data_IF_400069664262
#
_entry.id   IF_400069664262
#
_cell.length_a   1.000
_cell.length_b   1.000
_cell.length_c   1.000
_cell.angle_alpha   90.00
_cell.angle_beta   90.00
_cell.angle_gamma   90.00
#
_symmetry.space_group_name_H-M   'P 1'
#
loop_
_entity.id
_entity.type
_entity.pdbx_description
1 polymer ?
#
# COMPACT_ATOMS: atom_id res chain seq x y z
N UNK A 1 -18.31 -13.55 -26.31
CA UNK A 1 -17.74 -14.38 -25.40
C UNK A 1 -16.47 -13.67 -24.17
N UNK A 2 -15.47 -13.69 -24.56
CA UNK A 2 -14.04 -12.79 -24.44
C UNK A 2 -14.52 -11.51 -23.83
N UNK A 3 -15.55 -10.52 -24.43
CA UNK A 3 -15.31 -9.17 -23.28
C UNK A 3 -16.11 -8.87 -22.60
N UNK A 4 -17.35 -10.00 -22.78
CA UNK A 4 -18.15 -9.69 -21.47
C UNK A 4 -17.97 -10.48 -20.21
N UNK A 5 -16.95 -11.45 -20.74
CA UNK A 5 -16.14 -12.01 -19.34
C UNK A 5 -15.32 -10.86 -18.57
N UNK A 6 -14.74 -10.41 -19.26
CA UNK A 6 -14.24 -9.10 -19.12
C UNK A 6 -14.40 -7.48 -18.40
N UNK A 7 -15.75 -7.41 -18.79
CA UNK A 7 -17.03 -6.96 -18.35
C UNK A 7 -17.57 -6.98 -16.79
N UNK A 8 -17.68 -8.76 -16.81
CA UNK A 8 -18.63 -9.42 -15.85
C UNK A 8 -17.08 -9.44 -14.82
N UNK A 9 -16.18 -9.70 -14.74
CA UNK A 9 -14.70 -9.32 -14.47
C UNK A 9 -14.61 -8.18 -13.60
N UNK A 10 -14.83 -7.30 -14.29
CA UNK A 10 -14.87 -5.95 -13.72
C UNK A 10 -16.15 -5.38 -13.06
N UNK A 11 -17.18 -5.56 -13.45
CA UNK A 11 -18.53 -5.57 -12.32
C UNK A 11 -18.26 -6.59 -11.49
N UNK A 12 -17.80 -8.13 -11.35
CA UNK A 12 -17.30 -8.42 -9.99
C UNK A 12 -16.40 -7.54 -8.91
N UNK A 13 -15.39 -6.80 -9.53
CA UNK A 13 -14.17 -6.12 -8.97
C UNK A 13 -15.40 -4.95 -7.97
N UNK A 14 -16.35 -4.92 -8.79
CA UNK A 14 -16.52 -3.01 -8.34
C UNK A 14 -17.97 -3.65 -7.27
N UNK A 15 -18.42 -5.06 -7.29
CA UNK A 15 -19.58 -5.29 -6.38
C UNK A 15 -19.39 -6.03 -4.91
N UNK A 16 -18.16 -6.16 -4.66
CA UNK A 16 -17.13 -6.65 -3.43
C UNK A 16 -17.32 -4.93 -2.13
N UNK A 17 -17.89 -4.35 -1.67
CA UNK A 17 -17.65 -3.14 -1.54
C UNK A 17 -18.21 -3.21 -0.19
N UNK A 18 -18.80 -3.59 0.51
CA UNK A 18 -19.63 -3.78 1.91
C UNK A 18 -20.10 -4.52 2.86
N UNK A 19 -19.18 -5.71 3.15
CA UNK A 19 -18.87 -6.73 3.95
C UNK A 19 -18.23 -7.88 4.51
N UNK A 20 -16.51 -6.95 4.56
CA UNK A 20 -16.12 -8.25 5.16
C UNK A 20 -14.63 -7.04 5.95
N UNK A 21 -15.66 -6.19 7.57
CA UNK A 21 -14.84 -5.47 8.46
C UNK A 21 -14.22 -6.45 9.25
N UNK A 22 -14.11 -8.12 8.97
CA UNK A 22 -13.45 -9.02 10.19
C UNK A 22 -12.21 -9.63 9.74
N UNK A 23 -11.33 -10.01 10.58
CA UNK A 23 -10.40 -10.91 10.86
C UNK A 23 -10.67 -12.17 11.49
N UNK A 24 -9.76 -13.11 10.80
CA UNK A 24 -9.15 -14.58 11.29
C UNK A 24 -7.62 -14.40 11.58
N UNK A 25 -7.23 -14.12 13.01
CA UNK A 25 -5.99 -14.13 13.74
C UNK A 25 -6.10 -15.43 14.11
N UNK A 26 -4.32 -15.81 13.80
CA UNK A 26 -4.25 -16.84 14.10
C UNK A 26 -2.87 -16.23 14.71
N UNK A 27 -3.03 -15.78 16.51
CA UNK A 27 -1.83 -15.11 16.88
C UNK A 27 -2.05 -15.87 18.35
N UNK A 28 -0.76 -15.43 18.99
CA UNK A 28 -0.57 -15.45 20.10
C UNK A 28 0.00 -14.02 21.00
N UNK A 29 -0.38 -13.53 21.51
CA UNK A 29 -0.20 -11.45 22.05
C UNK A 29 -0.14 -11.09 20.83
N UNK A 30 -0.78 -11.01 19.79
CA UNK A 30 -0.56 -10.53 18.72
C UNK A 30 0.38 -10.74 17.24
N UNK A 31 1.22 -12.02 17.97
CA UNK A 31 2.18 -12.34 17.07
C UNK A 31 1.54 -13.60 15.89
N UNK A 32 1.29 -13.27 15.01
CA UNK A 32 1.43 -14.67 14.19
C UNK A 32 0.79 -14.21 12.13
N UNK A 33 -0.47 -14.46 12.63
CA UNK A 33 -0.58 -14.74 10.59
C UNK A 33 -2.52 -13.71 11.20
N UNK A 34 -2.66 -13.28 10.36
CA UNK A 34 -3.67 -12.45 10.00
C UNK A 34 -4.56 -12.50 8.81
N UNK A 35 -5.99 -13.15 8.66
CA UNK A 35 -6.22 -12.81 6.92
C UNK A 35 -7.73 -11.66 7.51
N UNK A 36 -7.54 -11.02 6.70
CA UNK A 36 -8.41 -10.24 6.72
C UNK A 36 -8.65 -8.60 7.64
N UNK A 37 -9.21 -8.02 7.96
CA UNK A 37 -9.24 -6.53 8.65
C UNK A 37 -8.55 -6.27 9.51
N UNK A 38 -7.46 -6.96 10.43
CA UNK A 38 -7.30 -6.98 11.65
C UNK A 38 -7.01 -5.01 12.03
N UNK A 39 -6.40 -4.84 13.38
CA UNK A 39 -6.16 -3.43 13.31
C UNK A 39 -4.61 -3.38 13.55
N UNK A 40 -4.54 -4.58 14.75
CA UNK A 40 -2.87 -3.92 14.21
C UNK A 40 -2.29 -5.99 14.61
N UNK A 41 -1.23 -6.14 14.48
CA UNK A 41 -0.50 -7.37 13.90
C UNK A 41 1.02 -7.27 14.13
N UNK A 42 1.36 -8.14 14.54
CA UNK A 42 2.79 -8.41 14.41
C UNK A 42 3.21 -9.58 13.84
N UNK A 43 3.81 -9.88 12.40
CA UNK A 43 3.81 -10.81 11.96
C UNK A 43 3.28 -10.59 10.48
N UNK A 44 2.32 -11.48 9.70
CA UNK A 44 2.27 -11.67 8.37
C UNK A 44 0.12 -10.95 8.33
N UNK A 45 0.13 -10.23 7.31
CA UNK A 45 -1.31 -10.03 7.53
C UNK A 45 -1.53 -10.19 5.57
N UNK A 46 -2.38 -11.27 5.54
CA UNK A 46 -2.98 -11.49 3.94
C UNK A 46 -4.36 -10.45 4.03
N UNK A 47 -4.40 -9.24 3.55
CA UNK A 47 -5.66 -8.72 3.37
C UNK A 47 -6.70 -8.59 1.89
N UNK A 48 -8.61 -8.67 1.76
CA UNK A 48 -8.53 -8.53 0.47
C UNK A 48 -9.12 -6.90 0.30
N UNK A 49 -9.93 -6.44 1.56
CA UNK A 49 -10.05 -5.19 1.51
C UNK A 49 -10.12 -4.49 2.92
N UNK A 50 -9.12 -3.36 3.14
CA UNK A 50 -8.88 -2.86 4.17
C UNK A 50 -9.59 -1.87 4.78
N UNK A 51 -10.19 -1.63 6.07
CA UNK A 51 -10.65 -0.46 6.46
C UNK A 51 -10.16 0.13 8.29
N UNK A 52 -9.55 0.83 8.24
CA UNK A 52 -9.45 1.41 9.78
C UNK A 52 -8.44 0.67 10.37
N UNK A 53 -7.26 -0.07 9.71
CA UNK A 53 -5.54 -0.78 9.62
C UNK A 53 -4.95 -0.01 11.01
N UNK A 54 -4.26 0.30 12.28
CA UNK A 54 -3.35 1.32 12.84
C UNK A 54 -2.46 0.97 12.89
N UNK A 55 -1.73 -0.31 12.77
CA UNK A 55 -0.21 -0.88 13.20
C UNK A 55 0.05 -2.24 12.72
N UNK A 56 0.71 -2.22 11.42
CA UNK A 56 1.40 -3.76 11.10
C UNK A 56 3.12 -3.81 11.35
N UNK A 57 3.59 -5.03 11.79
CA UNK A 57 4.82 -4.88 12.00
C UNK A 57 4.99 -6.24 11.51
N UNK A 58 5.89 -6.55 10.12
CA UNK A 58 6.15 -7.85 9.82
C UNK A 58 5.55 -7.52 7.66
N UNK A 59 4.67 -8.42 8.02
CA UNK A 59 4.47 -8.29 5.85
C UNK A 59 3.54 -8.30 5.99
N UNK A 60 3.07 -7.31 5.04
CA UNK A 60 1.57 -7.41 4.71
C UNK A 60 1.39 -7.02 3.44
N UNK A 61 0.37 -7.95 3.02
CA UNK A 61 0.05 -8.25 1.54
C UNK A 61 -1.57 -7.69 1.30
N UNK A 62 -1.82 -6.58 0.05
CA UNK A 62 -3.26 -6.43 -0.10
C UNK A 62 -3.46 -6.49 -1.32
N UNK A 63 -4.78 -7.04 -1.50
CA UNK A 63 -5.35 -7.12 -3.08
C UNK A 63 -6.00 -5.71 -3.42
N UNK A 64 -6.44 -4.96 -2.71
CA UNK A 64 -7.17 -3.62 -3.02
C UNK A 64 -6.15 -2.31 -2.58
N UNK A 65 -6.62 -0.90 -2.99
CA UNK A 65 -6.80 -0.01 -2.51
C UNK A 65 -7.20 0.50 -0.94
N UNK A 66 -6.07 0.27 0.24
CA UNK A 66 -7.40 0.46 1.57
C UNK A 66 -8.23 1.80 0.97
N UNK A 67 -9.80 1.35 1.80
CA UNK A 67 -10.22 2.99 2.04
C UNK A 67 -9.54 3.74 2.74
N UNK A 68 -9.47 5.09 2.53
CA UNK A 68 -8.74 5.91 3.16
C UNK A 68 -8.94 5.99 5.09
N UNK A 69 -7.11 5.69 5.13
CA UNK A 69 -6.53 5.11 5.96
C UNK A 69 -5.58 5.98 6.94
N UNK A 70 -6.23 7.31 7.62
CA UNK A 70 -4.87 8.39 7.68
C UNK A 70 -3.99 8.13 8.48
N UNK A 71 -4.45 6.67 9.59
CA UNK A 71 -3.85 6.27 10.82
C UNK A 71 -2.95 5.41 11.25
N UNK A 72 -2.89 4.88 9.59
CA UNK A 72 -2.22 3.62 9.64
C UNK A 72 -0.58 3.42 9.27
N UNK A 73 0.04 2.64 10.36
CA UNK A 73 1.60 2.64 10.22
C UNK A 73 2.01 1.35 9.80
N UNK A 74 2.62 1.02 8.77
CA UNK A 74 3.18 -0.18 8.18
C UNK A 74 4.71 -0.37 8.22
N UNK A 75 5.41 -1.34 9.39
CA UNK A 75 6.59 -1.78 9.44
C UNK A 75 7.16 -2.55 9.04
N UNK A 76 7.76 -3.15 8.09
CA UNK A 76 8.62 -3.95 7.31
C UNK A 76 8.24 -4.19 6.01
N UNK A 77 7.59 -5.50 5.62
CA UNK A 77 7.50 -5.46 4.20
C UNK A 77 6.05 -5.19 3.67
N UNK A 78 5.77 -4.41 2.75
CA UNK A 78 4.51 -4.50 2.28
C UNK A 78 4.06 -4.03 0.68
N UNK A 79 3.45 -4.80 0.27
CA UNK A 79 3.07 -5.53 -1.02
C UNK A 79 1.50 -5.25 -1.53
N UNK A 80 0.88 -4.56 -2.15
CA UNK A 80 -0.23 -3.81 -2.83
C UNK A 80 -0.46 -4.42 -4.18
N UNK A 81 -1.31 -5.25 -4.70
CA UNK A 81 -1.27 -5.60 -6.25
C UNK A 81 -2.30 -4.19 -6.60
N UNK A 82 -2.57 -3.62 -5.96
CA UNK A 82 -3.53 -2.51 -6.85
C UNK A 82 -2.04 -1.04 -6.39
N UNK A 83 -2.40 -1.18 -4.79
CA UNK A 83 -1.98 0.07 -4.01
C UNK A 83 -1.63 -0.21 -2.30
N UNK A 84 -0.42 -0.51 -1.82
CA UNK A 84 -0.45 -0.11 -0.19
C UNK A 84 -0.62 1.16 -0.29
N UNK A 85 -1.21 1.50 0.82
CA UNK A 85 -1.63 2.82 1.21
C UNK A 85 -1.83 2.88 2.62
N UNK A 86 -1.09 4.18 3.14
CA UNK A 86 -0.96 3.83 4.75
C UNK A 86 -0.98 5.72 4.70
N UNK A 87 -0.84 6.19 6.28
CA UNK A 87 -0.20 7.14 6.83
C UNK A 87 1.39 7.03 6.53
N UNK A 88 2.14 6.08 7.23
CA UNK A 88 3.55 5.85 7.54
C UNK A 88 3.77 4.50 6.59
N UNK A 89 4.71 4.42 5.69
CA UNK A 89 4.94 3.20 5.26
C UNK A 89 6.97 3.23 5.09
N UNK A 90 6.93 2.27 6.61
CA UNK A 90 8.62 1.95 7.00
C UNK A 90 8.73 0.41 6.69
N UNK A 91 10.37 0.78 5.68
CA UNK A 91 11.15 -0.65 5.07
C UNK A 91 10.45 -0.65 3.28
N UNK A 92 10.25 -1.73 3.23
CA UNK A 92 9.93 -2.24 1.80
C UNK A 92 8.61 -1.94 1.57
N UNK A 93 8.32 -1.19 0.35
CA UNK A 93 6.71 -0.76 0.06
C UNK A 93 6.46 -1.68 -1.53
N UNK A 94 5.67 -2.38 -2.00
CA UNK A 94 5.69 -2.86 -3.30
C UNK A 94 4.15 -2.26 -4.30
N UNK A 95 3.93 -1.77 -4.69
CA UNK A 95 2.72 -1.52 -5.41
C UNK A 95 2.29 -2.00 -6.91
N UNK A 96 1.91 -2.96 -7.11
CA UNK A 96 1.18 -3.87 -8.21
C UNK A 96 0.81 -2.89 -9.61
N UNK A 97 0.03 -1.43 -9.10
CA UNK A 97 -0.35 0.07 -9.70
C UNK A 97 0.97 0.95 -9.01
N UNK A 98 0.72 1.32 -7.62
CA UNK A 98 0.65 2.38 -6.93
C UNK A 98 1.31 2.41 -5.57
N UNK A 99 2.06 3.31 -5.35
CA UNK A 99 2.52 3.25 -3.62
C UNK A 99 1.97 4.82 -3.26
N UNK A 100 1.14 4.72 -2.37
CA UNK A 100 0.57 6.13 -1.43
C UNK A 100 0.76 5.97 0.06
N UNK A 101 1.43 6.94 -0.05
CA UNK A 101 1.70 7.36 1.48
C UNK A 101 1.72 8.43 1.93
N UNK A 102 1.62 9.15 3.17
CA UNK A 102 1.66 10.88 3.61
C UNK A 102 3.33 10.55 4.21
N UNK A 103 4.00 9.89 4.27
CA UNK A 103 5.30 9.45 4.71
C UNK A 103 6.09 8.32 4.34
N UNK A 104 6.97 7.77 3.41
CA UNK A 104 7.69 7.14 3.06
C UNK A 104 9.07 6.60 3.31
N UNK A 105 9.22 6.14 4.49
CA UNK A 105 10.53 5.62 4.82
C UNK A 105 11.49 3.89 4.40
N UNK A 106 12.16 4.26 3.52
CA UNK A 106 12.96 3.16 3.06
C UNK A 106 12.88 3.32 1.74
N UNK A 107 12.31 1.82 1.10
CA UNK A 107 12.51 1.69 -0.39
C UNK A 107 10.96 1.72 -0.75
N UNK A 108 10.80 2.32 -1.69
CA UNK A 108 9.09 1.72 -2.30
C UNK A 108 9.07 2.26 -4.32
N UNK A 109 8.56 1.05 -4.55
CA UNK A 109 8.12 0.66 -6.13
C UNK A 109 7.17 0.70 -6.22
N UNK A 110 6.29 2.00 -7.09
CA UNK A 110 5.61 1.44 -7.78
C UNK A 110 5.32 1.63 -9.31
N UNK A 111 4.85 0.76 -9.97
CA UNK A 111 4.68 0.36 -11.62
C UNK A 111 4.46 1.58 -12.47
N UNK A 112 3.16 2.17 -11.72
CA UNK A 112 2.46 3.50 -12.59
C UNK A 112 3.19 4.91 -11.72
N UNK A 113 3.06 4.47 -10.53
CA UNK A 113 3.45 6.01 -9.86
C UNK A 113 3.62 5.57 -7.99
N UNK A 114 4.01 6.83 -7.81
CA UNK A 114 4.10 6.77 -6.19
C UNK A 114 3.57 8.31 -5.72
N UNK A 115 2.91 8.41 -5.07
CA UNK A 115 1.98 9.30 -4.32
C UNK A 115 2.68 9.78 -2.41
N UNK A 116 3.08 10.60 -2.42
CA UNK A 116 4.04 10.89 -1.46
C UNK A 116 4.03 12.27 -0.69
N UNK A 117 3.75 12.68 0.80
CA UNK A 117 4.27 13.89 0.85
C UNK A 117 5.56 14.03 1.69
N UNK A 118 6.15 12.90 1.89
CA UNK A 118 7.68 12.75 1.87
C UNK A 118 7.91 11.60 2.48
N UNK A 119 9.53 11.56 1.24
CA UNK A 119 9.90 10.29 0.59
C UNK A 119 11.33 10.36 1.46
N UNK A 120 11.65 9.65 2.44
CA UNK A 120 13.18 9.21 2.97
C UNK A 120 13.35 8.27 2.16
N UNK A 121 14.52 8.17 1.50
CA UNK A 121 15.53 6.82 0.81
C UNK A 121 15.17 6.66 -0.58
N UNK A 122 14.36 5.39 -1.33
CA UNK A 122 14.38 5.35 -2.44
C UNK A 122 13.40 5.13 -2.76
N UNK A 123 12.75 5.76 -3.97
CA UNK A 123 11.62 5.87 -4.55
C UNK A 123 11.32 5.81 -6.13
N UNK A 124 10.43 4.99 -6.83
CA UNK A 124 10.26 4.71 -8.33
C UNK A 124 9.02 4.74 -8.34
N UNK A 125 8.62 5.58 -9.09
CA UNK A 125 7.42 5.49 -10.15
C UNK A 125 7.26 5.07 -11.44
N UNK A 126 7.11 3.89 -11.78
CA UNK A 126 7.60 3.26 -13.10
C UNK A 126 7.18 4.69 -14.20
N UNK A 127 5.75 4.92 -13.97
CA UNK A 127 5.32 6.40 -15.17
C UNK A 127 6.02 7.57 -14.43
N UNK A 128 5.52 7.87 -13.16
CA UNK A 128 6.03 8.98 -12.39
C UNK A 128 5.61 9.40 -10.98
N UNK A 129 6.03 10.18 -10.15
CA UNK A 129 6.13 10.68 -8.67
C UNK A 129 4.99 12.01 -8.91
N UNK A 130 4.68 11.62 -7.05
CA UNK A 130 3.65 13.55 -7.48
C UNK A 130 4.71 13.23 -5.16
N UNK A 131 5.99 13.98 -5.32
CA UNK A 131 5.95 13.96 -3.77
C UNK A 131 6.42 15.54 -3.22
N UNK A 132 5.98 15.06 -2.10
CA UNK A 132 6.01 16.49 -0.93
C UNK A 132 7.25 16.92 -1.39
N UNK A 133 8.02 16.12 -0.34
CA UNK A 133 9.86 16.41 0.00
C UNK A 133 10.34 14.98 -0.35
N UNK A 134 11.16 14.84 -0.95
CA UNK A 134 12.58 13.20 -1.13
C UNK A 134 13.32 13.68 -0.54
N UNK A 135 14.24 13.18 0.10
CA UNK A 135 15.65 12.90 0.83
C UNK A 135 15.99 11.72 0.65
N UNK A 136 16.54 11.77 -0.47
CA UNK A 136 17.17 10.42 -1.17
C UNK A 136 17.05 10.22 -2.80
N UNK A 137 16.97 9.19 -3.31
CA UNK A 137 16.60 8.92 -4.53
C UNK A 137 15.44 8.70 -5.47
N UNK A 138 15.11 9.45 -6.39
CA UNK A 138 14.09 9.43 -6.81
C UNK A 138 14.37 9.02 -8.23
N UNK A 139 13.10 8.26 -8.83
CA UNK A 139 13.22 7.98 -10.25
C UNK A 139 11.65 7.85 -10.87
N UNK A 140 11.44 8.76 -11.50
CA UNK A 140 10.22 8.73 -12.66
C UNK A 140 10.34 9.06 -14.16
N UNK A 141 9.57 7.82 -14.70
CA UNK A 141 10.43 7.54 -16.54
C UNK A 141 10.03 9.11 -16.90
N UNK A 142 8.50 9.31 -16.92
CA UNK A 142 8.14 10.69 -17.70
C UNK A 142 8.54 11.67 -16.48
N UNK A 143 8.08 11.77 -15.33
CA UNK A 143 8.33 12.58 -14.55
C UNK A 143 8.24 12.94 -13.04
N UNK A 144 8.65 13.88 -12.77
CA UNK A 144 9.02 13.61 -11.03
C UNK A 144 8.32 14.82 -10.47
N UNK A 145 7.56 14.99 -9.69
CA UNK A 145 7.13 16.26 -9.26
C UNK A 145 7.11 16.31 -7.90
N UNK A 146 7.97 17.54 -7.49
CA UNK A 146 7.95 17.75 -6.00
C UNK A 146 8.68 19.50 -5.46
N UNK A 147 8.31 19.21 -4.26
CA UNK A 147 8.60 20.56 -3.30
C UNK A 147 10.01 21.25 -3.18
N UNK A 148 10.28 19.77 -3.17
CA UNK A 148 12.26 19.41 -2.49
C UNK A 148 13.03 18.26 -2.49
N UNK A 149 13.79 18.20 -2.97
CA UNK A 149 14.56 17.23 -3.37
C UNK A 149 16.14 17.67 -2.79
N UNK A 150 16.67 16.51 -1.53
CA UNK A 150 17.71 16.51 -1.00
C UNK A 150 18.78 15.19 -1.36
N UNK A 151 19.21 14.62 -2.14
CA UNK A 151 20.13 13.40 -2.43
C UNK A 151 20.75 13.32 -3.14
#
# INVERSE_FOLDING_TARGET
MRKYFVYLLIFSIIGVGDSFASSLDITYRGYGISIGNSKRINGMRLNLVDSGVERINGLNLTFWKPKDNPYAVMNGFTFGLVAPAAKELNGLALGGVAVVGEKINGVAFGTIGLASDTVRGIAIGGIGMACGSIDGIAFGSVGLADWSING
#
